data_IF_566940111223
#
_entry.id   IF_566940111223
#
_cell.length_a   1.000
_cell.length_b   1.000
_cell.length_c   1.000
_cell.angle_alpha   90.00
_cell.angle_beta   90.00
_cell.angle_gamma   90.00
#
_symmetry.space_group_name_H-M   'P 1'
#
loop_
_entity.id
_entity.type
_entity.pdbx_description
1 polymer ?
#
# COMPACT_ATOMS: atom_id res chain seq x y z
N UNK A 1 10.31 -5.44 23.71
CA UNK A 1 9.61 -6.67 23.42
C UNK A 1 8.08 -6.70 23.04
N UNK A 2 7.57 -6.06 23.19
CA UNK A 2 6.20 -5.81 23.15
C UNK A 2 6.07 -5.24 21.35
N UNK A 3 6.46 -4.41 20.96
CA UNK A 3 6.27 -3.80 19.67
C UNK A 3 6.36 -4.45 18.43
N UNK A 4 7.73 -5.88 18.66
CA UNK A 4 8.09 -6.82 17.49
C UNK A 4 6.95 -7.69 17.71
N UNK A 5 6.53 -8.08 18.49
CA UNK A 5 4.94 -9.11 18.45
C UNK A 5 4.01 -8.47 17.49
N UNK A 6 3.50 -6.96 18.01
CA UNK A 6 2.51 -6.71 17.55
C UNK A 6 2.76 -6.26 15.75
N UNK A 7 3.95 -6.16 15.60
CA UNK A 7 4.41 -6.04 13.79
C UNK A 7 4.29 -7.46 13.48
N UNK A 8 4.61 -8.78 13.85
CA UNK A 8 4.66 -10.10 13.39
C UNK A 8 2.91 -10.05 13.30
N UNK A 9 2.23 -9.64 14.12
CA UNK A 9 0.62 -10.13 13.93
C UNK A 9 -0.01 -9.34 12.68
N UNK A 10 0.60 -7.32 13.31
CA UNK A 10 0.32 -7.10 12.07
C UNK A 10 0.18 -7.77 10.31
N UNK A 11 1.73 -7.92 10.64
CA UNK A 11 1.77 -8.74 8.94
C UNK A 11 1.14 -10.42 8.96
N UNK A 12 0.73 -10.81 9.58
CA UNK A 12 -0.47 -12.00 9.65
C UNK A 12 -1.60 -11.81 9.17
N UNK A 13 -2.02 -10.46 9.86
CA UNK A 13 -3.25 -9.71 9.72
C UNK A 13 -3.19 -8.91 8.39
N UNK A 14 -2.15 -8.51 7.52
CA UNK A 14 -2.22 -8.14 6.42
C UNK A 14 -2.66 -9.52 5.83
N UNK A 15 -1.87 -10.33 5.59
CA UNK A 15 -1.76 -11.52 4.59
C UNK A 15 -3.58 -12.46 4.37
N UNK A 16 -3.60 -12.44 5.82
CA UNK A 16 -4.96 -12.65 5.92
C UNK A 16 -6.09 -12.00 5.78
N UNK A 17 -6.39 -10.80 6.00
CA UNK A 17 -7.10 -9.94 6.02
C UNK A 17 -6.73 -8.50 4.96
N UNK A 18 -6.03 -8.37 4.57
CA UNK A 18 -5.43 -7.41 3.60
C UNK A 18 -5.43 -6.25 4.62
N UNK A 19 -4.28 -5.46 3.72
CA UNK A 19 -4.03 -3.99 4.15
C UNK A 19 -4.65 -3.38 5.02
N UNK A 20 -6.19 -3.31 4.85
CA UNK A 20 -6.55 -2.42 5.65
C UNK A 20 -7.12 -2.60 7.22
N UNK A 21 -7.52 -3.94 7.05
CA UNK A 21 -7.63 -5.39 8.78
C UNK A 21 -6.05 -4.56 9.66
N UNK A 22 -4.86 -4.74 8.98
CA UNK A 22 -3.84 -4.42 9.34
C UNK A 22 -3.40 -2.98 10.01
N UNK A 23 -3.95 -1.97 9.34
CA UNK A 23 -3.87 -0.33 9.61
C UNK A 23 -4.68 -0.18 10.67
N UNK A 24 -6.01 -0.89 10.80
CA UNK A 24 -7.18 -0.93 11.96
C UNK A 24 -6.21 -1.41 12.96
N UNK A 25 -5.75 -2.45 13.42
CA UNK A 25 -5.16 -3.34 13.85
C UNK A 25 -3.83 -1.87 14.73
N UNK A 26 -3.10 -1.71 13.71
CA UNK A 26 -1.49 -0.72 14.42
C UNK A 26 -2.25 0.56 14.86
N UNK A 27 -3.32 0.80 14.25
CA UNK A 27 -3.74 2.23 14.85
C UNK A 27 -4.54 2.06 16.14
N UNK A 28 -5.03 0.89 16.36
CA UNK A 28 -5.69 0.20 17.77
C UNK A 28 -4.69 -0.13 19.00
N UNK A 29 -3.47 -0.03 18.84
CA UNK A 29 -2.24 -0.50 18.84
C UNK A 29 -1.23 0.73 19.44
N UNK A 30 -1.82 2.25 19.00
CA UNK A 30 -0.48 3.25 19.34
C UNK A 30 0.67 2.89 18.41
N UNK A 31 0.58 1.94 17.73
CA UNK A 31 1.84 1.57 16.74
C UNK A 31 2.69 3.23 15.98
N UNK A 32 3.76 3.78 16.47
CA UNK A 32 4.40 4.46 15.65
C UNK A 32 4.03 4.70 14.29
N UNK A 33 4.02 6.08 13.53
CA UNK A 33 3.59 6.09 12.46
C UNK A 33 4.91 5.50 11.39
N UNK A 34 6.11 5.97 11.67
CA UNK A 34 6.98 5.31 10.57
C UNK A 34 7.33 3.83 10.95
N UNK A 35 6.89 2.97 11.77
CA UNK A 35 6.91 1.49 12.24
C UNK A 35 5.15 1.08 11.38
N UNK A 36 4.34 1.40 11.74
CA UNK A 36 3.29 1.04 11.07
C UNK A 36 3.31 1.57 9.32
N UNK A 37 3.66 2.23 8.76
CA UNK A 37 4.22 2.54 7.30
C UNK A 37 5.01 1.31 7.05
N UNK A 38 6.16 0.43 7.89
CA UNK A 38 7.29 0.05 7.47
C UNK A 38 6.53 -1.37 7.26
N UNK A 39 5.33 -1.75 8.32
CA UNK A 39 5.07 -2.67 8.07
C UNK A 39 3.56 -3.13 6.71
N UNK A 40 2.78 -1.79 6.56
CA UNK A 40 1.89 -1.89 5.39
C UNK A 40 2.39 -1.24 4.13
N UNK A 41 4.03 -1.49 3.75
CA UNK A 41 4.34 -1.23 2.97
C UNK A 41 5.08 -2.44 2.30
N UNK A 42 5.91 -3.51 3.35
CA UNK A 42 6.02 -4.24 3.27
C UNK A 42 5.30 -5.27 3.15
N UNK A 43 4.48 -5.65 3.44
CA UNK A 43 3.22 -6.50 3.40
C UNK A 43 3.10 -7.11 1.54
N UNK A 44 2.35 -8.21 1.68
CA UNK A 44 2.69 -9.05 0.12
C UNK A 44 1.88 -7.83 -1.14
N UNK A 45 3.15 -8.19 -1.86
CA UNK A 45 2.86 -7.49 -3.09
C UNK A 45 2.06 -7.67 -3.86
N UNK A 46 0.91 -6.71 -4.28
CA UNK A 46 -0.16 -6.51 -4.68
C UNK A 46 0.09 -7.81 -5.82
N UNK A 47 -0.56 -8.92 -5.90
CA UNK A 47 -0.50 -9.88 -6.82
C UNK A 47 -0.45 -9.41 -8.45
N UNK A 48 0.60 -9.41 -9.10
CA UNK A 48 0.07 -8.93 -10.75
C UNK A 48 -1.22 -8.89 -11.33
N UNK A 49 -1.56 -7.85 -11.60
CA UNK A 49 -2.77 -7.65 -12.02
C UNK A 49 -3.31 -8.91 -13.21
N UNK A 50 -4.09 -10.10 -13.37
CA UNK A 50 -4.02 -10.51 -14.70
C UNK A 50 -3.70 -9.82 -15.77
N UNK A 51 -3.42 -10.42 -17.00
CA UNK A 51 -3.11 -9.87 -18.40
C UNK A 51 -4.37 -9.09 -18.73
N UNK A 52 -5.86 -9.91 -18.56
CA UNK A 52 -6.60 -9.74 -19.03
C UNK A 52 -7.77 -7.92 -18.67
N UNK A 53 -6.70 -7.48 -17.34
CA UNK A 53 -7.24 -6.26 -16.64
C UNK A 53 -6.46 -5.29 -17.12
N UNK A 54 -5.37 -5.71 -18.20
CA UNK A 54 -4.64 -4.39 -18.81
C UNK A 54 -5.33 -4.40 -20.20
N UNK A 55 -6.22 -5.58 -20.58
CA UNK A 55 -7.26 -5.49 -21.37
C UNK A 55 -8.35 -4.46 -21.44
N UNK A 56 -8.64 -3.57 -20.80
CA UNK A 56 -9.12 -2.65 -20.36
C UNK A 56 -8.97 -1.49 -20.34
N UNK A 57 -7.18 -1.40 -19.83
CA UNK A 57 -6.09 -0.41 -19.60
C UNK A 57 -6.26 -0.32 -21.38
N UNK A 58 -7.05 1.21 -21.53
CA UNK A 58 -6.35 1.94 -23.00
C UNK A 58 -5.06 1.85 -23.00
N UNK A 59 -4.08 2.09 -24.00
CA UNK A 59 -2.98 2.32 -23.74
C UNK A 59 -2.86 4.00 -23.45
N UNK A 60 -2.31 4.26 -22.44
CA UNK A 60 -2.08 5.58 -22.52
C UNK A 60 -0.91 5.91 -23.21
N UNK A 61 -1.11 6.06 -24.94
CA UNK A 61 0.12 6.73 -25.63
C UNK A 61 0.79 7.62 -24.86
N UNK A 62 2.34 7.38 -24.95
CA UNK A 62 2.82 8.28 -24.02
C UNK A 62 3.40 9.46 -24.99
N UNK A 63 2.33 10.44 -24.93
CA UNK A 63 1.97 11.72 -25.13
C UNK A 63 3.47 12.55 -23.93
N UNK A 64 4.18 12.82 -24.12
CA UNK A 64 5.48 13.24 -23.83
C UNK A 64 4.18 14.60 -23.75
N UNK A 65 3.93 14.69 -22.51
CA UNK A 65 3.43 16.22 -22.05
C UNK A 65 4.74 16.79 -21.05
N UNK A 66 5.45 17.60 -22.55
CA UNK A 66 6.30 18.65 -22.57
C UNK A 66 5.27 19.86 -21.94
N UNK A 67 5.57 20.09 -20.47
CA UNK A 67 4.84 21.51 -20.09
C UNK A 67 3.63 21.46 -19.94
N UNK A 68 2.53 20.87 -19.02
CA UNK A 68 1.74 21.50 -19.21
C UNK A 68 2.05 22.24 -17.39
N UNK A 69 1.60 24.10 -17.50
CA UNK A 69 2.03 24.76 -16.21
C UNK A 69 1.20 24.24 -15.57
N UNK A 70 1.58 23.95 -14.22
CA UNK A 70 0.77 24.00 -13.14
C UNK A 70 0.16 25.16 -12.34
N UNK A 71 -0.72 25.09 -12.28
CA UNK A 71 -1.60 26.35 -11.46
C UNK A 71 -0.93 26.91 -10.49
N UNK A 72 -0.03 28.38 -10.76
CA UNK A 72 0.21 28.58 -9.81
C UNK A 72 -0.74 29.17 -8.81
N UNK A 73 -0.94 28.94 -7.52
CA UNK A 73 -1.32 29.53 -6.37
C UNK A 73 -0.94 30.90 -5.73
#
# INVERSE_FOLDING_TARGET
MRTAALVEHALALQEMAGTGAAALFLHCHDVPLPTALRVLTTGPRRKPAGPHLFARLRPRTAARVQGAPLPAR
#
